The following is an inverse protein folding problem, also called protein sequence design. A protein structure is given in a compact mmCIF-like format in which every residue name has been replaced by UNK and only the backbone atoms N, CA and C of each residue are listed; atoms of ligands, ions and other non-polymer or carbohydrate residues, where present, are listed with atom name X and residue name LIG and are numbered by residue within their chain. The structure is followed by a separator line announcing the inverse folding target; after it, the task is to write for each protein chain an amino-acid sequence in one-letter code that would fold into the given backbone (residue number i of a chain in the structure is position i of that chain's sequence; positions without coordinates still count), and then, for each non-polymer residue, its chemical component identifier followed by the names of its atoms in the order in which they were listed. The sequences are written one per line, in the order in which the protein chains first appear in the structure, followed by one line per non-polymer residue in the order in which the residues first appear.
data_IF_074622467587
#
_entry.id   IF_074622467587
#
_cell.length_a   1.000
_cell.length_b   1.000
_cell.length_c   1.000
_cell.angle_alpha   90.00
_cell.angle_beta   90.00
_cell.angle_gamma   90.00
#
_symmetry.space_group_name_H-M   'P 1'
#
loop_
_entity.id
_entity.type
_entity.pdbx_description
1 polymer ?
#
# COMPACT_ATOMS: atom_id res chain seq x y z
N UNK A 1 37.17 55.57 56.89
CA UNK A 1 36.07 55.15 55.70
C UNK A 1 36.50 54.07 54.73
N UNK A 2 36.66 52.70 54.96
CA UNK A 2 37.24 52.02 54.41
C UNK A 2 36.50 51.55 53.04
N UNK A 3 37.23 51.55 52.02
CA UNK A 3 37.11 51.16 50.96
C UNK A 3 37.05 49.32 50.50
N UNK A 4 38.03 48.74 51.22
CA UNK A 4 37.64 47.20 51.36
C UNK A 4 36.13 46.60 51.36
N UNK A 5 34.92 47.12 51.78
CA UNK A 5 33.89 46.51 51.78
C UNK A 5 32.86 47.06 50.65
N UNK A 6 33.25 48.02 50.10
CA UNK A 6 32.30 48.08 48.62
C UNK A 6 33.02 47.20 47.52
N UNK A 7 33.76 46.60 47.57
CA UNK A 7 34.42 45.88 46.84
C UNK A 7 33.86 44.19 47.33
N UNK A 8 33.81 44.00 48.57
CA UNK A 8 33.38 42.34 48.42
C UNK A 8 31.88 42.38 47.91
N UNK A 9 31.28 43.31 48.34
CA UNK A 9 29.59 42.88 48.43
C UNK A 9 29.05 43.45 46.98
N UNK A 10 30.03 43.86 45.66
CA UNK A 10 30.02 43.73 44.18
C UNK A 10 30.58 42.97 43.62
N UNK A 11 31.83 42.17 44.51
CA UNK A 11 32.19 40.79 43.72
C UNK A 11 31.21 39.32 44.09
N UNK A 12 30.24 39.48 45.47
CA UNK A 12 28.99 38.84 45.91
C UNK A 12 27.52 39.04 44.58
N UNK A 13 27.72 39.78 44.23
CA UNK A 13 26.42 40.24 43.58
C UNK A 13 27.11 40.05 41.74
N UNK A 14 28.24 40.27 41.45
CA UNK A 14 28.89 40.02 40.40
C UNK A 14 28.66 38.35 40.04
N UNK A 15 28.77 37.77 41.50
CA UNK A 15 29.33 35.99 41.00
C UNK A 15 26.99 35.28 41.22
N UNK A 16 26.93 36.26 42.26
CA UNK A 16 24.82 35.76 41.54
C UNK A 16 24.44 36.20 40.23
N UNK A 17 24.75 37.03 39.63
CA UNK A 17 24.37 36.92 38.52
C UNK A 17 25.27 36.53 37.77
N UNK A 18 26.30 35.88 37.33
CA UNK A 18 26.98 34.95 36.52
C UNK A 18 26.24 33.84 36.84
N UNK A 19 25.89 33.16 37.84
CA UNK A 19 25.73 31.73 38.34
C UNK A 19 24.01 31.85 38.31
N UNK A 20 23.46 33.12 37.76
CA UNK A 20 22.09 33.15 37.11
C UNK A 20 21.93 32.65 35.86
N UNK A 21 22.89 33.17 34.47
CA UNK A 21 23.43 33.05 33.64
C UNK A 21 23.31 31.54 33.08
N UNK A 22 24.05 30.64 34.25
CA UNK A 22 23.98 29.47 33.67
C UNK A 22 22.79 28.15 34.11
N UNK A 23 22.08 29.13 34.81
CA UNK A 23 20.72 28.71 34.82
C UNK A 23 19.65 28.47 33.98
N UNK A 24 19.89 29.28 32.73
CA UNK A 24 19.26 29.69 31.71
C UNK A 24 19.71 28.73 30.46
N UNK A 25 20.90 28.31 30.52
CA UNK A 25 21.62 27.41 29.38
C UNK A 25 20.67 26.08 29.21
N UNK A 26 19.58 25.97 28.85
CA UNK A 26 18.74 24.71 28.55
C UNK A 26 20.06 24.15 27.56
N UNK A 27 20.08 22.64 28.08
CA UNK A 27 21.32 22.08 26.75
C UNK A 27 20.02 21.59 26.14
N UNK A 28 20.26 22.51 24.93
CA UNK A 28 19.73 21.63 24.14
C UNK A 28 20.23 20.21 23.87
N UNK A 29 19.76 19.02 23.61
CA UNK A 29 20.70 17.86 23.09
C UNK A 29 21.53 17.94 21.70
N UNK A 30 22.03 18.45 21.40
CA UNK A 30 23.04 18.46 20.43
C UNK A 30 22.96 17.16 19.77
N UNK A 31 22.98 15.45 21.06
CA UNK A 31 23.29 14.56 20.32
C UNK A 31 21.84 14.26 19.71
N UNK A 32 21.74 13.94 18.29
CA UNK A 32 20.50 13.46 17.53
C UNK A 32 20.44 12.01 18.57
N UNK A 33 19.10 11.93 19.16
CA UNK A 33 18.74 10.71 19.58
C UNK A 33 18.96 9.34 19.26
N UNK A 34 19.81 8.00 19.86
CA UNK A 34 20.16 7.06 18.95
C UNK A 34 19.11 6.40 18.07
N UNK A 35 17.73 6.58 18.50
CA UNK A 35 16.50 5.95 17.78
C UNK A 35 16.35 6.72 15.90
N UNK A 36 16.69 8.14 15.81
CA UNK A 36 16.35 8.39 14.95
C UNK A 36 17.91 7.92 13.68
N UNK A 37 18.83 7.20 14.27
CA UNK A 37 19.81 6.40 14.03
C UNK A 37 19.66 5.21 13.24
N UNK A 38 18.17 4.78 13.73
CA UNK A 38 17.63 3.61 13.21
C UNK A 38 16.84 3.23 12.64
N UNK A 39 16.75 4.93 11.99
CA UNK A 39 15.59 4.79 11.06
C UNK A 39 14.75 5.62 11.46
N UNK A 40 13.31 6.08 10.50
CA UNK A 40 12.30 6.92 10.75
C UNK A 40 11.49 6.47 11.71
N UNK A 41 10.37 7.37 12.51
CA UNK A 41 8.74 6.38 13.10
C UNK A 41 8.24 5.57 12.17
N UNK A 42 8.56 5.77 10.57
CA UNK A 42 7.81 4.31 10.02
C UNK A 42 8.25 3.44 9.82
N UNK A 43 10.09 3.24 10.15
CA UNK A 43 10.37 1.90 9.60
C UNK A 43 10.11 1.36 11.13
N UNK A 44 9.63 1.32 11.86
CA UNK A 44 9.66 0.83 13.26
C UNK A 44 7.70 0.39 13.06
N UNK A 45 7.08 0.71 12.29
CA UNK A 45 5.60 0.15 12.32
C UNK A 45 5.81 -0.08 10.65
N UNK A 46 6.25 -0.93 10.65
CA UNK A 46 6.28 -1.37 9.41
C UNK A 46 4.55 -2.11 8.72
N UNK A 47 4.38 -2.06 7.60
CA UNK A 47 2.92 -2.91 7.10
C UNK A 47 3.10 -4.38 6.56
N UNK A 48 2.72 -5.16 7.59
CA UNK A 48 2.89 -6.68 7.01
C UNK A 48 1.95 -7.13 5.50
N UNK A 49 2.43 -8.01 5.26
CA UNK A 49 2.11 -8.78 4.06
C UNK A 49 1.31 -10.12 4.39
N UNK A 50 0.16 -10.28 4.07
CA UNK A 50 -0.48 -12.14 3.95
C UNK A 50 -0.87 -12.05 2.76
N UNK A 51 -0.71 -13.66 2.84
CA UNK A 51 -1.14 -14.30 1.45
C UNK A 51 -2.75 -15.03 1.64
N UNK A 52 -3.98 -15.03 1.07
CA UNK A 52 -5.16 -15.40 1.20
C UNK A 52 -5.48 -15.54 -0.14
N UNK A 53 -6.23 -16.90 -0.18
CA UNK A 53 -7.20 -17.27 -1.23
C UNK A 53 -8.50 -17.00 -1.18
N UNK A 54 -8.82 -16.42 -2.45
CA UNK A 54 -10.24 -15.64 -2.46
C UNK A 54 -11.06 -16.61 -2.60
N UNK A 55 -12.11 -17.13 -2.73
CA UNK A 55 -13.14 -18.54 -3.07
C UNK A 55 -14.08 -17.94 -3.23
N UNK A 56 -15.03 -18.81 -4.93
CA UNK A 56 -16.46 -18.61 -4.75
C UNK A 56 -16.67 -20.09 -5.17
N UNK A 57 -17.93 -20.26 -4.47
CA UNK A 57 -18.69 -21.60 -4.27
C UNK A 57 -19.84 -21.18 -4.89
N UNK A 58 -20.20 -21.93 -5.99
CA UNK A 58 -21.53 -22.16 -7.07
C UNK A 58 -21.77 -23.27 -6.73
N UNK A 59 -22.80 -23.82 -5.91
CA UNK A 59 -23.93 -24.88 -5.82
C UNK A 59 -24.45 -25.16 -7.18
N UNK A 60 -24.21 -26.91 -7.65
CA UNK A 60 -25.32 -27.53 -8.57
C UNK A 60 -26.54 -27.80 -8.18
N UNK A 61 -27.61 -27.38 -8.93
CA UNK A 61 -29.05 -27.29 -8.33
C UNK A 61 -28.87 -28.91 -9.32
N UNK A 62 -29.74 -30.24 -8.69
CA UNK A 62 -30.26 -31.45 -9.41
C UNK A 62 -30.58 -31.06 -10.36
N UNK A 63 -31.55 -30.12 -10.26
CA UNK A 63 -32.98 -30.08 -11.31
C UNK A 63 -32.75 -29.01 -12.00
N UNK A 64 -31.68 -28.05 -12.06
CA UNK A 64 -31.47 -26.80 -12.95
C UNK A 64 -31.29 -27.12 -14.72
N UNK A 65 -31.82 -26.67 -15.12
CA UNK A 65 -31.28 -26.67 -16.77
C UNK A 65 -29.93 -25.77 -17.08
N UNK A 66 -29.91 -25.20 -16.34
CA UNK A 66 -28.88 -23.66 -16.43
C UNK A 66 -28.67 -23.36 -14.94
N UNK A 67 -27.27 -22.05 -15.29
CA UNK A 67 -26.86 -21.37 -13.69
C UNK A 67 -27.88 -20.33 -13.85
N UNK A 68 -27.81 -20.12 -12.29
CA UNK A 68 -29.33 -19.09 -12.48
C UNK A 68 -28.67 -17.65 -12.44
N UNK A 69 -29.39 -16.78 -13.02
CA UNK A 69 -28.90 -15.33 -12.58
C UNK A 69 -28.06 -14.24 -11.95
N UNK A 70 -28.72 -14.75 -10.64
CA UNK A 70 -27.69 -14.37 -9.74
C UNK A 70 -26.35 -15.23 -8.92
N UNK A 71 -25.99 -16.36 -9.62
CA UNK A 71 -24.90 -17.07 -9.89
C UNK A 71 -24.14 -16.32 -10.72
N UNK A 72 -24.48 -16.53 -12.16
CA UNK A 72 -24.26 -15.63 -13.34
C UNK A 72 -23.20 -13.99 -12.71
N UNK A 73 -24.40 -13.38 -11.57
CA UNK A 73 -24.03 -12.19 -11.16
C UNK A 73 -22.64 -12.36 -10.05
N UNK A 74 -22.78 -13.50 -9.55
CA UNK A 74 -21.53 -13.89 -8.75
C UNK A 74 -20.26 -14.00 -8.98
N UNK A 75 -20.34 -14.45 -10.28
CA UNK A 75 -19.23 -15.28 -11.18
C UNK A 75 -18.94 -13.70 -11.61
N UNK A 76 -19.30 -12.81 -12.37
CA UNK A 76 -18.86 -11.70 -12.52
C UNK A 76 -18.34 -10.85 -11.53
N UNK A 77 -18.79 -10.12 -10.22
CA UNK A 77 -18.20 -10.11 -9.22
C UNK A 77 -16.89 -10.33 -9.06
N UNK A 78 -17.01 -12.22 -8.42
CA UNK A 78 -15.57 -12.55 -8.55
C UNK A 78 -14.72 -12.21 -9.01
N UNK A 79 -15.09 -12.09 -10.77
CA UNK A 79 -14.43 -12.15 -11.82
C UNK A 79 -13.09 -10.49 -12.00
N UNK A 80 -14.40 -9.68 -11.58
CA UNK A 80 -13.91 -8.37 -11.74
C UNK A 80 -12.73 -8.10 -10.30
N UNK A 81 -13.01 -8.95 -9.40
CA UNK A 81 -12.59 -8.48 -8.10
C UNK A 81 -11.31 -9.29 -8.45
N UNK A 82 -10.89 -10.49 -9.10
CA UNK A 82 -9.80 -10.97 -9.45
C UNK A 82 -9.16 -10.00 -10.62
N UNK A 83 -10.01 -9.14 -11.57
CA UNK A 83 -8.78 -8.13 -12.90
C UNK A 83 -8.51 -6.71 -11.70
N UNK A 84 -8.92 -6.58 -10.30
CA UNK A 84 -8.11 -5.96 -9.65
C UNK A 84 -7.41 -5.69 -8.70
N UNK A 85 -7.33 -7.06 -8.24
CA UNK A 85 -6.37 -7.48 -7.00
C UNK A 85 -6.14 -8.80 -6.77
N UNK A 86 -6.39 -10.16 -8.03
CA UNK A 86 -5.87 -10.98 -7.95
C UNK A 86 -4.49 -10.92 -8.75
N UNK A 87 -4.01 -12.17 -8.07
CA UNK A 87 -2.56 -12.69 -8.31
C UNK A 87 -2.71 -14.15 -8.86
N UNK A 88 -1.72 -14.87 -9.59
CA UNK A 88 -1.69 -15.67 -10.31
C UNK A 88 -2.88 -16.14 -11.24
N UNK A 89 -2.75 -17.54 -11.50
CA UNK A 89 -3.75 -17.91 -12.65
C UNK A 89 -5.41 -17.88 -11.52
N UNK A 90 -6.19 -17.74 -12.16
CA UNK A 90 -7.81 -17.92 -11.68
C UNK A 90 -8.12 -19.47 -11.80
N UNK A 91 -8.14 -20.10 -10.81
CA UNK A 91 -8.41 -21.26 -10.71
C UNK A 91 -10.31 -21.43 -10.76
N UNK A 92 -10.39 -22.49 -11.96
CA UNK A 92 -11.79 -23.29 -12.15
C UNK A 92 -12.15 -24.42 -12.05
N UNK A 93 -12.43 -24.94 -10.74
CA UNK A 93 -12.68 -26.08 -10.63
C UNK A 93 -14.11 -26.91 -10.71
N UNK A 94 -13.95 -28.17 -10.99
CA UNK A 94 -15.30 -28.72 -11.70
C UNK A 94 -15.00 -29.92 -10.61
N UNK A 95 -16.13 -29.91 -10.12
CA UNK A 95 -16.60 -31.34 -9.10
C UNK A 95 -16.84 -32.61 -9.55
N UNK A 96 -15.77 -33.69 -9.10
CA UNK A 96 -16.20 -34.82 -9.35
C UNK A 96 -17.81 -35.68 -9.52
N UNK A 97 -18.05 -35.36 -8.08
CA UNK A 97 -19.09 -35.74 -7.75
C UNK A 97 -20.59 -35.03 -7.62
N UNK A 98 -20.75 -34.60 -8.61
CA UNK A 98 -22.83 -34.28 -8.60
C UNK A 98 -23.20 -34.49 -9.48
N UNK A 99 -24.79 -34.20 -8.36
CA UNK A 99 -26.29 -34.60 -8.95
C UNK A 99 -26.53 -34.20 -10.11
N UNK A 100 -26.00 -33.28 -10.48
CA UNK A 100 -25.96 -33.15 -12.12
C UNK A 100 -24.85 -32.42 -12.89
N UNK A 101 -24.06 -33.58 -13.43
CA UNK A 101 -22.59 -33.39 -14.00
C UNK A 101 -23.04 -32.38 -15.20
N UNK A 102 -24.13 -32.21 -15.78
CA UNK A 102 -24.20 -31.33 -16.89
C UNK A 102 -24.04 -30.34 -16.45
N UNK A 103 -24.62 -29.55 -15.51
CA UNK A 103 -24.65 -28.07 -15.11
C UNK A 103 -23.58 -28.02 -14.86
N UNK A 104 -23.31 -29.01 -14.08
CA UNK A 104 -21.06 -28.82 -13.34
C UNK A 104 -20.14 -28.34 -14.74
N UNK A 105 -20.27 -29.26 -15.81
CA UNK A 105 -19.79 -28.95 -16.48
C UNK A 105 -20.31 -27.39 -17.65
N UNK A 106 -21.71 -27.26 -17.43
CA UNK A 106 -21.96 -25.72 -18.09
C UNK A 106 -21.63 -24.72 -17.08
N UNK A 107 -21.40 -25.02 -16.17
CA UNK A 107 -21.19 -23.75 -14.95
C UNK A 107 -19.84 -23.50 -15.46
N UNK A 108 -18.50 -24.02 -15.78
CA UNK A 108 -17.38 -24.03 -16.12
C UNK A 108 -17.40 -23.26 -17.38
N UNK A 109 -17.78 -23.70 -18.10
CA UNK A 109 -18.01 -23.00 -19.52
C UNK A 109 -18.57 -21.67 -19.27
N UNK A 110 -19.74 -21.27 -18.95
CA UNK A 110 -20.34 -19.60 -18.44
C UNK A 110 -19.25 -19.22 -17.90
N UNK A 111 -18.76 -20.29 -16.68
CA UNK A 111 -17.75 -18.93 -15.75
C UNK A 111 -16.54 -18.58 -16.77
N UNK A 112 -15.87 -19.76 -17.79
CA UNK A 112 -14.85 -19.29 -18.23
C UNK A 112 -14.81 -18.07 -19.50
N UNK A 113 -16.30 -18.61 -19.88
CA UNK A 113 -16.94 -17.28 -20.64
C UNK A 113 -17.40 -15.65 -20.39
N UNK A 114 -17.70 -16.08 -18.79
CA UNK A 114 -17.76 -14.05 -18.30
C UNK A 114 -16.72 -13.61 -17.66
N UNK A 115 -15.47 -14.88 -17.78
CA UNK A 115 -14.41 -14.34 -17.13
C UNK A 115 -13.44 -13.56 -18.25
N UNK A 116 -13.74 -14.19 -20.02
CA UNK A 116 -13.24 -13.74 -21.19
C UNK A 116 -13.76 -12.63 -21.41
N UNK A 117 -15.08 -12.25 -21.07
CA UNK A 117 -15.70 -10.89 -21.83
C UNK A 117 -15.63 -9.97 -20.65
N UNK A 118 -14.95 -9.82 -19.25
CA UNK A 118 -14.42 -9.32 -18.19
C UNK A 118 -13.10 -9.31 -18.50
N UNK A 119 -12.21 -9.47 -19.58
CA UNK A 119 -10.77 -9.15 -19.97
C UNK A 119 -9.68 -10.02 -19.31
N UNK A 120 -10.40 -11.49 -18.92
CA UNK A 120 -9.62 -12.67 -18.21
C UNK A 120 -9.00 -13.17 -19.28
N UNK A 121 -7.77 -13.50 -19.78
CA UNK A 121 -6.86 -14.24 -20.81
C UNK A 121 -7.46 -15.75 -20.38
N UNK A 122 -7.45 -16.69 -21.58
CA UNK A 122 -7.37 -18.18 -21.38
C UNK A 122 -6.28 -18.86 -20.67
N UNK A 123 -4.76 -18.18 -20.76
CA UNK A 123 -4.26 -18.99 -19.71
C UNK A 123 -3.62 -18.32 -18.84
N UNK A 124 -4.53 -17.03 -18.02
CA UNK A 124 -4.81 -16.95 -16.80
C UNK A 124 -5.79 -17.67 -16.34
N UNK A 125 -6.49 -18.67 -16.91
CA UNK A 125 -7.46 -19.95 -16.21
C UNK A 125 -7.15 -20.82 -16.13
N UNK A 126 -6.65 -21.82 -14.85
CA UNK A 126 -6.63 -23.20 -14.70
C UNK A 126 -7.31 -24.04 -14.35
N UNK A 127 -8.06 -24.59 -15.24
CA UNK A 127 -8.65 -26.08 -14.96
C UNK A 127 -8.20 -26.91 -14.03
N UNK A 128 -9.22 -27.24 -12.79
CA UNK A 128 -8.82 -28.09 -12.08
C UNK A 128 -9.87 -29.51 -11.94
N UNK A 129 -9.95 -30.61 -10.91
CA UNK A 129 -11.05 -31.19 -10.43
C UNK A 129 -11.35 -31.66 -9.15
N UNK A 130 -12.05 -31.31 -8.24
CA UNK A 130 -12.09 -31.76 -6.90
C UNK A 130 -13.19 -32.92 -6.46
N UNK A 131 -12.85 -33.16 -4.87
CA UNK A 131 -14.15 -34.41 -4.49
C UNK A 131 -13.75 -35.71 -5.09
N UNK A 132 -12.74 -35.98 -5.72
CA UNK A 132 -12.40 -37.76 -5.93
C UNK A 132 -13.08 -38.67 -4.98
N UNK A 133 -13.09 -38.56 -4.09
CA UNK A 133 -13.79 -39.41 -3.30
C UNK A 133 -15.03 -39.19 -2.26
N UNK A 134 -15.94 -38.29 -2.79
CA UNK A 134 -17.16 -37.32 -2.21
C UNK A 134 -18.19 -38.23 -2.78
N UNK A 135 -18.81 -38.82 -1.64
CA UNK A 135 -19.97 -39.53 -1.90
C UNK A 135 -21.71 -37.85 -1.29
N UNK A 136 -21.26 -37.12 -1.36
CA UNK A 136 -21.77 -36.45 -1.69
C UNK A 136 -21.88 -35.43 -2.85
N UNK A 137 -22.65 -34.55 -3.46
CA UNK A 137 -23.02 -33.39 -4.59
C UNK A 137 -22.17 -31.86 -3.96
N UNK A 138 -20.65 -31.94 -4.68
CA UNK A 138 -20.10 -30.64 -4.75
C UNK A 138 -20.37 -29.68 -5.11
N UNK A 139 -19.98 -28.27 -4.74
CA UNK A 139 -20.28 -27.17 -5.68
C UNK A 139 -18.33 -26.71 -6.80
N UNK A 140 -19.02 -26.19 -7.77
CA UNK A 140 -17.82 -25.70 -8.66
C UNK A 140 -17.68 -24.71 -7.64
N UNK A 141 -15.94 -24.49 -7.82
CA UNK A 141 -15.24 -23.67 -7.10
C UNK A 141 -14.37 -22.92 -7.82
N UNK A 142 -14.61 -21.50 -7.87
CA UNK A 142 -13.66 -20.23 -8.56
C UNK A 142 -12.27 -20.31 -7.46
N UNK A 143 -11.06 -20.08 -7.72
CA UNK A 143 -10.51 -20.00 -6.51
C UNK A 143 -9.07 -18.65 -7.44
N UNK A 144 -8.83 -17.93 -6.78
CA UNK A 144 -7.61 -17.27 -6.64
C UNK A 144 -6.84 -16.74 -5.72
N UNK A 145 -5.17 -16.18 -6.20
CA UNK A 145 -4.90 -15.29 -4.92
C UNK A 145 -4.96 -13.74 -4.42
N UNK A 146 -4.78 -13.85 -3.31
CA UNK A 146 -4.89 -12.30 -3.23
C UNK A 146 -3.95 -11.90 -2.14
N UNK A 147 -3.65 -10.71 -1.74
CA UNK A 147 -2.94 -10.24 -0.87
C UNK A 147 -3.46 -8.90 0.30
N UNK A 148 -3.65 -9.26 1.37
CA UNK A 148 -4.09 -8.12 2.07
C UNK A 148 -2.81 -7.63 3.08
N UNK A 149 -2.78 -6.44 3.88
CA UNK A 149 -2.15 -5.55 4.30
C UNK A 149 -2.50 -5.14 5.75
N UNK A 150 -1.44 -5.94 6.68
CA UNK A 150 -1.41 -6.32 8.05
C UNK A 150 -1.50 -4.62 8.57
N UNK A 151 -2.07 -4.46 9.32
CA UNK A 151 -1.62 -2.72 9.85
C UNK A 151 -0.41 -3.15 10.63
N UNK A 152 0.68 -2.35 11.29
CA UNK A 152 1.26 -3.00 12.74
C UNK A 152 0.56 -2.54 13.94
N UNK A 153 1.05 -3.87 15.14
CA UNK A 153 0.59 -3.89 16.43
C UNK A 153 0.49 -2.56 17.42
N UNK A 154 -0.11 -1.95 17.47
CA UNK A 154 -0.02 -0.55 18.00
C UNK A 154 -0.72 -0.31 19.34
N UNK A 155 0.06 0.69 19.91
CA UNK A 155 -0.78 0.77 21.25
C UNK A 155 -1.96 1.87 21.54
N UNK A 156 -3.12 1.56 21.96
CA UNK A 156 -4.11 2.66 21.91
C UNK A 156 -3.66 4.22 21.99
N UNK A 157 -4.33 5.05 21.04
CA UNK A 157 -4.47 6.01 21.20
C UNK A 157 -4.65 6.90 22.74
N UNK A 158 -5.66 6.11 23.51
CA UNK A 158 -5.37 6.65 24.88
C UNK A 158 -4.66 6.60 25.66
N UNK A 159 -3.40 5.70 25.62
CA UNK A 159 -2.43 5.61 26.35
C UNK A 159 -1.31 6.71 25.81
N UNK A 160 -1.22 7.55 25.07
CA UNK A 160 -0.66 8.68 24.32
C UNK A 160 -1.14 10.17 24.73
N UNK A 161 -0.82 10.80 25.77
CA UNK A 161 -0.71 12.49 26.12
C UNK A 161 -0.94 13.00 24.60
N UNK A 162 -1.56 13.35 24.37
CA UNK A 162 -2.25 14.32 23.06
C UNK A 162 -1.66 15.79 23.14
N UNK A 163 -1.91 16.55 24.24
CA UNK A 163 -1.74 17.55 24.37
C UNK A 163 -0.56 18.40 25.27
N UNK A 164 0.35 17.23 25.04
CA UNK A 164 2.17 17.25 25.48
C UNK A 164 2.84 18.30 24.66
N UNK A 165 3.25 19.54 24.88
CA UNK A 165 4.01 20.47 24.02
C UNK A 165 4.98 20.34 24.61
N UNK A 166 6.11 19.96 25.45
CA UNK A 166 7.41 19.88 25.51
C UNK A 166 8.15 19.70 24.89
N UNK A 167 7.89 19.08 23.56
CA UNK A 167 8.90 18.59 22.97
C UNK A 167 8.30 19.42 21.53
N UNK A 168 9.16 19.80 20.59
CA UNK A 168 9.10 19.45 19.27
C UNK A 168 9.61 18.42 18.45
N UNK A 169 9.68 17.28 19.01
CA UNK A 169 10.26 15.97 18.14
C UNK A 169 8.46 15.57 17.66
N UNK A 170 8.88 14.22 16.98
CA UNK A 170 7.53 13.38 16.82
C UNK A 170 6.83 13.06 17.90
N UNK A 171 6.17 13.12 17.86
CA UNK A 171 4.84 11.82 18.80
C UNK A 171 5.26 10.54 18.65
N UNK A 172 5.51 9.51 19.52
CA UNK A 172 5.87 8.32 19.49
C UNK A 172 4.41 7.48 19.14
N UNK A 173 3.59 8.17 18.92
CA UNK A 173 1.92 7.50 18.41
C UNK A 173 2.43 7.88 16.51
N UNK A 174 2.89 8.61 16.07
CA UNK A 174 3.13 9.35 14.43
C UNK A 174 3.23 8.06 13.87
N UNK A 175 4.11 7.30 13.79
CA UNK A 175 4.58 6.27 12.95
C UNK A 175 3.60 4.96 12.45
N UNK A 176 2.62 4.92 14.08
CA UNK A 176 1.81 3.79 14.17
C UNK A 176 0.56 4.16 13.49
N UNK A 177 0.13 5.55 13.56
CA UNK A 177 -1.24 6.79 13.01
C UNK A 177 -0.98 6.58 11.42
N UNK A 178 0.20 6.81 11.25
CA UNK A 178 0.44 7.16 9.15
C UNK A 178 0.41 5.66 8.89
N UNK A 179 1.04 4.72 9.43
CA UNK A 179 1.33 2.98 8.85
C UNK A 179 -0.15 2.37 9.14
N UNK A 180 -0.85 2.75 9.94
CA UNK A 180 -2.49 1.98 10.09
C UNK A 180 -3.49 2.77 9.36
N UNK A 181 -3.11 3.84 8.91
CA UNK A 181 -4.01 5.11 8.26
C UNK A 181 -3.51 4.22 6.55
N UNK A 182 -2.20 4.03 6.09
CA UNK A 182 -1.67 3.71 5.17
C UNK A 182 -2.01 1.74 4.79
N UNK A 183 -2.17 1.05 5.51
CA UNK A 183 -2.53 -0.07 5.42
C UNK A 183 -4.32 0.07 4.93
N UNK A 184 -4.69 1.03 5.65
CA UNK A 184 -6.69 0.59 5.16
C UNK A 184 -6.21 1.26 3.68
N UNK A 185 -5.71 2.17 3.21
CA UNK A 185 -5.64 3.01 1.85
C UNK A 185 -5.14 1.96 0.60
N UNK A 186 -4.09 0.98 0.64
CA UNK A 186 -3.72 -0.06 0.11
C UNK A 186 -4.07 -0.74 -0.51
N UNK A 187 -4.51 -0.52 -1.91
CA UNK A 187 -5.19 -1.06 -2.85
C UNK A 187 -4.88 -2.32 -3.38
N UNK A 188 -3.58 -2.50 -3.55
CA UNK A 188 -2.85 -4.15 -3.60
C UNK A 188 -1.47 -4.38 -2.49
N UNK A 189 -1.81 -5.46 -1.64
CA UNK A 189 -0.55 -5.69 -0.55
C UNK A 189 0.58 -6.32 -1.54
N UNK A 190 0.27 -6.74 -2.51
CA UNK A 190 1.69 -7.32 -2.99
C UNK A 190 2.41 -6.46 -3.27
N UNK A 191 2.20 -5.32 -3.70
CA UNK A 191 3.56 -4.42 -4.13
C UNK A 191 4.35 -3.84 -3.19
N UNK A 192 3.67 -4.22 -1.68
CA UNK A 192 5.04 -3.89 -0.56
C UNK A 192 5.68 -5.29 -0.80
N UNK A 193 5.61 -6.50 -1.31
CA UNK A 193 6.85 -7.93 -1.41
C UNK A 193 7.64 -7.74 -2.36
N UNK A 194 7.78 -6.49 -3.38
CA UNK A 194 8.96 -5.95 -4.21
C UNK A 194 8.18 -5.32 -5.39
N UNK A 195 9.25 -4.43 -5.48
CA UNK A 195 9.28 -4.12 -7.31
C UNK A 195 9.17 -4.93 -8.58
N UNK A 196 8.35 -5.48 -9.08
CA UNK A 196 8.70 -5.89 -10.24
C UNK A 196 10.38 -5.51 -10.57
N UNK A 197 11.14 -6.29 -11.36
CA UNK A 197 12.18 -6.07 -11.41
C UNK A 197 12.31 -4.55 -12.70
N UNK A 198 12.97 -3.39 -11.58
CA UNK A 198 13.10 -2.15 -13.02
C UNK A 198 13.87 -2.35 -14.02
N UNK A 199 13.44 -2.20 -15.02
CA UNK A 199 14.03 -2.03 -15.94
C UNK A 199 15.28 -1.04 -16.06
N UNK A 200 16.85 -1.76 -16.58
CA UNK A 200 18.00 -0.96 -16.46
C UNK A 200 17.62 0.63 -16.71
N UNK A 201 18.08 1.21 -15.96
CA UNK A 201 18.18 2.74 -16.46
C UNK A 201 19.03 3.25 -17.98
N UNK A 202 18.15 3.94 -18.51
CA UNK A 202 18.96 4.33 -19.71
C UNK A 202 19.72 5.66 -19.35
N UNK A 203 21.71 5.26 -19.53
CA UNK A 203 22.48 5.99 -18.93
C UNK A 203 22.73 7.03 -20.33
N UNK A 204 22.17 6.44 -21.18
CA UNK A 204 22.97 7.34 -22.60
C UNK A 204 21.52 8.60 -22.54
N UNK A 205 20.02 8.59 -22.19
CA UNK A 205 19.35 9.05 -22.16
C UNK A 205 19.57 10.27 -20.90
N UNK A 206 19.64 10.02 -19.64
CA UNK A 206 20.96 10.91 -18.42
C UNK A 206 21.60 11.45 -19.42
N UNK A 207 22.27 11.23 -19.75
CA UNK A 207 23.73 11.42 -20.02
C UNK A 207 23.29 12.73 -21.09
N UNK A 208 22.73 12.66 -21.86
CA UNK A 208 22.12 13.53 -22.86
C UNK A 208 21.17 14.90 -22.39
N UNK A 209 20.19 13.95 -21.27
CA UNK A 209 19.75 15.32 -20.53
C UNK A 209 20.61 16.12 -19.66
N UNK A 210 21.75 15.50 -18.89
CA UNK A 210 22.62 16.18 -18.20
C UNK A 210 23.53 16.93 -19.06
N UNK A 211 23.69 16.73 -19.74
CA UNK A 211 24.49 17.46 -21.18
C UNK A 211 23.95 18.90 -21.34
N UNK A 212 22.81 18.69 -21.90
CA UNK A 212 21.78 19.41 -22.33
C UNK A 212 21.72 20.86 -21.06
N UNK A 213 21.40 20.52 -20.07
CA UNK A 213 21.55 21.29 -18.65
C UNK A 213 22.49 21.78 -18.71
N UNK A 214 23.81 21.25 -19.14
CA UNK A 214 24.76 21.96 -18.52
C UNK A 214 25.71 23.16 -19.71
N UNK A 215 24.55 22.89 -20.61
CA UNK A 215 25.17 23.53 -21.99
C UNK A 215 23.61 25.15 -21.68
N UNK A 216 23.28 24.64 -21.13
CA UNK A 216 21.67 25.93 -21.04
C UNK A 216 20.66 25.52 -22.31
N UNK A 217 20.70 24.50 -22.82
CA UNK A 217 19.67 23.96 -23.52
C UNK A 217 18.22 23.09 -22.62
N UNK A 218 17.00 23.08 -23.91
CA UNK A 218 16.16 22.45 -23.43
C UNK A 218 16.46 21.13 -23.57
N UNK A 219 15.93 20.78 -22.52
CA UNK A 219 15.95 18.93 -22.05
C UNK A 219 14.40 18.37 -22.38
N UNK A 220 13.26 19.52 -22.91
CA UNK A 220 11.91 18.36 -23.25
C UNK A 220 12.20 18.42 -24.88
N UNK A 221 11.05 17.71 -25.39
CA UNK A 221 11.16 17.32 -26.74
C UNK A 221 11.03 18.76 -27.98
N UNK A 222 11.29 18.42 -28.70
CA UNK A 222 10.60 19.56 -29.47
C UNK A 222 9.03 19.30 -29.81
N UNK A 223 8.16 20.71 -29.32
CA UNK A 223 7.28 20.36 -29.37
C UNK A 223 6.28 21.02 -30.98
N UNK A 224 5.81 20.08 -31.49
CA UNK A 224 5.19 20.12 -33.05
C UNK A 224 4.00 21.44 -32.56
N UNK A 225 3.81 22.01 -33.68
CA UNK A 225 2.31 22.92 -33.69
C UNK A 225 0.99 22.13 -33.43
N UNK A 226 1.00 21.48 -33.44
CA UNK A 226 -0.10 20.74 -33.15
C UNK A 226 -0.32 20.71 -31.14
N UNK A 227 1.09 21.21 -30.53
CA UNK A 227 0.59 20.99 -29.11
C UNK A 227 0.65 22.79 -28.37
N UNK A 228 0.00 23.53 -29.73
CA UNK A 228 -0.33 24.65 -29.04
C UNK A 228 -1.29 24.99 -28.29
N UNK A 229 -0.95 25.16 -26.78
CA UNK A 229 -1.61 25.54 -25.61
C UNK A 229 -2.53 26.47 -25.76
N UNK A 230 -3.03 27.07 -27.18
CA UNK A 230 -3.48 27.78 -27.47
C UNK A 230 -5.53 27.27 -27.62
N UNK A 231 -6.32 27.01 -26.45
CA UNK A 231 -7.55 26.39 -26.68
C UNK A 231 -8.37 27.65 -26.93
N UNK A 232 -8.66 27.40 -28.29
CA UNK A 232 -9.29 28.22 -29.51
C UNK A 232 -8.66 30.01 -29.80
N UNK A 233 -8.91 30.09 -30.74
CA UNK A 233 -8.85 31.40 -31.25
C UNK A 233 -10.05 32.31 -32.19
N UNK A 234 -11.55 31.68 -30.76
CA UNK A 234 -12.58 31.93 -31.80
C UNK A 234 -13.18 33.62 -31.85
N UNK A 235 -12.27 34.30 -31.15
CA UNK A 235 -12.75 35.48 -31.02
C UNK A 235 -11.30 36.66 -31.71
N UNK A 236 -11.19 36.62 -33.11
CA UNK A 236 -10.75 37.79 -33.77
C UNK A 236 -11.73 39.19 -34.27
#
# INVERSE_FOLDING_TARGET
MNPKLKTANTLIAASLCLAGLTACASQAPTAVPDSYLQGTALDRNAIGVTKRTEFLEISIDPMSSQLSLKDKARIEDFVRTYRTKGHGPMIVSLPETSENSQLAVEAIVTAREIAWQNGVEYDEIAGSSHGADSDASEPMIMAFQVYDAIKPDCKSMAEYDVADIRSNNEMPSLGCSIRTNQAAMIADAADLLGQRELAAGDSMRRKVILEKFRMGESTASARSSAESGAVSSAVQ
#
